data_IF_952832062958
#
_entry.id   IF_952832062958
#
_cell.length_a   1.000
_cell.length_b   1.000
_cell.length_c   1.000
_cell.angle_alpha   90.00
_cell.angle_beta   90.00
_cell.angle_gamma   90.00
#
_symmetry.space_group_name_H-M   'P 1'
#
loop_
_entity.id
_entity.type
_entity.pdbx_description
1 polymer ?
#
# COMPACT_ATOMS: atom_id res chain seq x y z
N UNK A 1 -2.05 -8.31 27.34
CA UNK A 1 -1.51 -8.60 26.32
C UNK A 1 0.03 -9.11 25.92
N UNK A 2 -0.25 -9.85 24.66
CA UNK A 2 0.12 -10.63 24.35
C UNK A 2 1.61 -9.80 23.93
N UNK A 3 3.07 -9.95 23.79
CA UNK A 3 4.53 -9.64 23.42
C UNK A 3 3.99 -8.69 21.95
N UNK A 4 3.47 -9.97 21.42
CA UNK A 4 3.30 -9.47 19.48
C UNK A 4 2.56 -8.41 19.62
N UNK A 5 1.08 -8.21 20.34
CA UNK A 5 0.42 -7.11 20.00
C UNK A 5 0.71 -5.82 20.70
N UNK A 6 1.78 -5.69 22.13
CA UNK A 6 2.33 -4.86 22.12
C UNK A 6 3.03 -4.11 21.18
N UNK A 7 3.94 -5.10 20.27
CA UNK A 7 5.36 -4.81 19.47
C UNK A 7 4.77 -4.24 18.58
N UNK A 8 3.15 -4.77 17.44
CA UNK A 8 2.81 -4.68 16.50
C UNK A 8 1.96 -2.62 16.46
N UNK A 9 1.54 -2.95 17.78
CA UNK A 9 1.01 -1.27 18.28
C UNK A 9 2.32 -0.25 18.30
N UNK A 10 3.84 -0.62 18.63
CA UNK A 10 4.49 0.40 18.97
C UNK A 10 4.96 0.16 17.66
N UNK A 11 5.25 -0.32 16.54
CA UNK A 11 5.61 -0.58 14.83
C UNK A 11 4.86 0.25 14.57
N UNK A 12 3.09 0.38 14.59
CA UNK A 12 2.45 1.17 13.56
C UNK A 12 2.40 2.51 14.01
N UNK A 13 2.92 2.58 15.36
CA UNK A 13 2.65 4.06 15.59
C UNK A 13 4.56 4.89 15.40
N UNK A 14 5.48 4.22 15.40
CA UNK A 14 6.63 4.39 14.75
C UNK A 14 6.70 4.75 12.98
N UNK A 15 5.63 4.03 12.62
CA UNK A 15 5.30 4.16 11.08
C UNK A 15 4.44 5.57 10.84
N UNK A 16 3.61 5.19 11.52
CA UNK A 16 2.61 6.32 11.90
C UNK A 16 3.35 8.09 12.06
N UNK A 17 4.29 8.03 13.05
CA UNK A 17 5.25 9.10 13.97
C UNK A 17 6.06 9.76 12.67
N UNK A 18 6.67 8.61 11.76
CA UNK A 18 7.75 9.37 11.05
C UNK A 18 7.47 10.67 10.20
N UNK A 19 8.90 11.60 10.18
CA UNK A 19 9.00 12.67 10.14
C UNK A 19 9.12 12.72 8.40
N UNK A 20 8.66 12.49 7.26
CA UNK A 20 8.76 12.40 5.96
C UNK A 20 9.56 13.87 5.77
N UNK A 21 9.05 15.41 6.24
CA UNK A 21 10.29 16.73 5.91
C UNK A 21 11.56 16.34 6.50
N UNK A 22 11.53 16.19 7.85
CA UNK A 22 12.77 15.89 8.16
C UNK A 22 13.56 15.01 7.69
N UNK A 23 13.31 13.96 7.39
CA UNK A 23 13.76 12.89 6.43
C UNK A 23 14.22 13.59 5.21
N UNK A 24 13.46 13.94 4.44
CA UNK A 24 13.75 14.23 2.96
C UNK A 24 15.02 15.46 3.21
N UNK A 25 14.44 16.70 4.32
CA UNK A 25 15.83 17.40 4.47
C UNK A 25 16.99 16.74 4.66
N UNK A 26 17.28 16.38 5.72
CA UNK A 26 18.37 15.14 5.85
C UNK A 26 19.08 14.32 4.39
N UNK A 27 18.12 13.90 3.66
CA UNK A 27 18.47 13.13 2.60
C UNK A 27 19.16 14.62 1.49
N UNK A 28 18.66 15.43 1.84
CA UNK A 28 18.64 16.61 0.74
C UNK A 28 19.97 17.12 1.07
N UNK A 29 20.38 17.05 2.62
CA UNK A 29 21.86 17.95 2.83
C UNK A 29 23.17 16.79 2.58
N UNK A 30 23.10 15.57 2.68
CA UNK A 30 23.89 14.32 2.26
C UNK A 30 24.18 14.13 0.61
N UNK A 31 23.10 14.24 -0.20
CA UNK A 31 22.95 14.39 -0.88
C UNK A 31 21.77 15.49 -2.23
N UNK A 32 22.81 16.81 -2.16
CA UNK A 32 21.61 17.53 -2.95
C UNK A 32 21.03 17.24 -4.31
N UNK A 33 20.28 16.71 -4.67
CA UNK A 33 19.63 16.95 -5.86
C UNK A 33 18.04 17.82 -6.05
N UNK A 34 17.80 17.89 -7.56
CA UNK A 34 16.66 19.14 -7.51
C UNK A 34 15.16 17.98 -7.66
N UNK A 35 15.65 17.30 -6.44
CA UNK A 35 14.16 15.92 -6.56
C UNK A 35 13.80 16.38 -5.12
N UNK A 36 13.82 17.32 -4.06
CA UNK A 36 13.36 17.09 -2.41
C UNK A 36 11.98 17.01 -2.97
N UNK A 37 11.08 17.43 -3.63
CA UNK A 37 9.74 17.64 -3.73
C UNK A 37 8.96 16.21 -3.59
N UNK A 38 9.51 15.23 -4.82
CA UNK A 38 9.42 13.99 -5.31
C UNK A 38 10.09 12.83 -3.51
N UNK A 39 11.13 13.21 -3.67
CA UNK A 39 11.50 12.65 -2.15
C UNK A 39 10.53 12.61 -1.18
N UNK A 40 10.02 13.66 -0.82
CA UNK A 40 8.39 14.24 0.19
C UNK A 40 7.37 13.31 -0.19
N UNK A 41 7.35 13.47 -1.63
CA UNK A 41 6.16 12.51 -1.89
C UNK A 41 6.24 11.37 -1.85
N UNK A 42 7.40 10.57 -2.31
CA UNK A 42 7.81 9.06 -2.13
C UNK A 42 7.53 8.95 -0.54
N UNK A 43 8.62 9.95 0.81
CA UNK A 43 8.88 9.27 1.60
C UNK A 43 7.20 9.11 2.61
N UNK A 44 6.14 9.91 1.67
CA UNK A 44 4.91 10.32 2.39
C UNK A 44 3.69 9.12 1.79
N UNK A 45 3.87 8.79 0.92
CA UNK A 45 3.17 7.73 0.21
C UNK A 45 3.99 6.06 0.55
N UNK A 46 5.36 6.39 1.01
CA UNK A 46 5.60 5.10 1.73
C UNK A 46 4.93 5.19 3.43
N UNK A 47 5.35 6.19 4.03
CA UNK A 47 4.58 5.92 5.27
C UNK A 47 2.80 5.42 5.33
N UNK A 48 2.32 6.06 4.32
CA UNK A 48 1.10 5.87 4.13
C UNK A 48 0.45 4.10 3.78
N UNK A 49 1.43 3.84 2.97
CA UNK A 49 1.80 2.43 2.73
C UNK A 49 1.80 1.39 3.64
N UNK A 50 3.16 1.62 4.53
CA UNK A 50 3.79 0.97 5.58
C UNK A 50 2.47 0.93 6.42
N UNK A 51 1.58 1.93 6.49
CA UNK A 51 0.17 1.99 8.24
C UNK A 51 -0.72 1.21 7.72
N UNK A 52 -0.99 0.97 6.30
CA UNK A 52 -2.13 -0.26 5.58
C UNK A 52 -1.49 -1.38 5.90
N UNK A 53 -0.61 -1.72 5.21
CA UNK A 53 0.21 -2.75 5.30
C UNK A 53 0.10 -3.31 6.68
N UNK A 54 0.96 -2.62 7.92
CA UNK A 54 0.91 -3.00 9.71
C UNK A 54 -0.36 -2.96 10.16
N UNK A 55 -1.54 -2.34 9.51
CA UNK A 55 -2.59 -2.87 9.80
C UNK A 55 -3.35 -3.98 9.46
N UNK A 56 -3.17 -4.29 8.08
CA UNK A 56 -3.64 -5.14 7.43
C UNK A 56 -2.93 -6.93 8.02
N UNK A 57 -1.58 -6.79 8.30
CA UNK A 57 -0.85 -7.73 8.95
C UNK A 57 -1.68 -7.91 10.43
N UNK A 58 -1.68 -6.53 11.35
CA UNK A 58 -2.31 -7.16 12.55
C UNK A 58 -3.97 -7.42 12.28
N UNK A 59 -4.75 -7.15 11.66
CA UNK A 59 -6.09 -7.79 11.48
C UNK A 59 -5.96 -9.28 11.25
N UNK A 60 -5.03 -9.92 10.49
CA UNK A 60 -4.89 -11.43 9.84
C UNK A 60 -4.14 -11.95 11.17
N UNK A 61 -3.71 -11.28 11.92
CA UNK A 61 -2.95 -11.83 13.11
C UNK A 61 -3.88 -12.27 14.27
N UNK A 62 -5.02 -11.26 14.08
CA UNK A 62 -5.94 -10.86 15.27
C UNK A 62 -5.47 -10.10 16.20
N UNK A 63 -4.52 -9.74 15.64
CA UNK A 63 -4.17 -8.72 17.31
C UNK A 63 -4.70 -7.17 16.82
N UNK A 64 -5.39 -6.44 18.53
CA UNK A 64 -5.99 -5.75 18.11
C UNK A 64 -4.94 -4.36 18.28
N UNK A 65 -5.12 -4.01 17.25
CA UNK A 65 -4.08 -2.45 17.06
C UNK A 65 -4.60 -1.11 16.92
N UNK A 66 -5.25 0.08 17.53
CA UNK A 66 -5.86 1.30 17.09
C UNK A 66 -5.43 1.29 16.40
N UNK A 67 -6.58 1.72 14.86
CA UNK A 67 -6.40 2.40 13.73
C UNK A 67 -6.74 3.68 13.81
N UNK A 68 -5.54 4.48 13.46
CA UNK A 68 -5.24 5.66 13.40
C UNK A 68 -6.30 6.69 12.62
N UNK A 69 -5.93 5.84 11.42
CA UNK A 69 -7.27 6.60 10.31
C UNK A 69 -8.08 5.32 9.90
N UNK A 70 -9.03 5.59 9.09
CA UNK A 70 -9.73 4.44 7.67
C UNK A 70 -8.70 3.93 7.12
N UNK A 71 -8.84 2.56 6.44
CA UNK A 71 -7.93 2.19 5.76
C UNK A 71 -7.48 3.00 4.27
N UNK A 72 -9.19 3.17 4.33
CA UNK A 72 -9.23 4.06 2.51
C UNK A 72 -9.19 5.43 2.43
N UNK A 73 -8.45 5.92 3.72
CA UNK A 73 -8.03 7.22 4.01
C UNK A 73 -6.77 7.41 3.94
N UNK A 74 -5.78 6.29 4.11
CA UNK A 74 -4.95 5.81 4.02
C UNK A 74 -4.45 6.09 2.72
N UNK A 75 -4.96 5.38 1.97
CA UNK A 75 -5.02 4.69 0.79
C UNK A 75 -5.02 6.29 -0.17
N UNK A 76 -6.04 6.87 0.33
CA UNK A 76 -5.96 8.37 -0.57
C UNK A 76 -5.47 9.21 -0.32
N UNK A 77 -4.69 9.28 0.78
CA UNK A 77 -3.30 9.80 1.38
C UNK A 77 -2.47 9.15 -0.16
N UNK A 78 -1.88 8.26 0.08
CA UNK A 78 -0.80 7.20 -0.80
C UNK A 78 -1.33 7.65 -1.96
N UNK A 79 -2.14 7.90 -2.66
CA UNK A 79 -2.70 8.09 -4.07
C UNK A 79 -2.49 9.56 -4.76
N UNK A 80 -2.78 10.46 -3.34
CA UNK A 80 -2.53 12.06 -3.35
C UNK A 80 -1.01 12.28 -3.91
N UNK A 81 -0.38 11.49 -2.63
CA UNK A 81 1.35 11.91 -2.92
C UNK A 81 2.18 10.83 -4.21
N UNK A 82 1.57 10.40 -4.75
CA UNK A 82 1.62 9.53 -5.98
C UNK A 82 1.67 10.48 -7.02
N UNK A 83 0.17 10.98 -6.97
CA UNK A 83 0.15 11.86 -8.61
C UNK A 83 0.66 12.87 -8.49
N UNK A 84 1.62 13.35 -7.66
CA UNK A 84 2.42 14.42 -7.14
C UNK A 84 3.96 13.89 -7.95
N UNK A 85 4.00 12.85 -8.25
CA UNK A 85 5.34 12.29 -8.87
C UNK A 85 5.26 12.10 -10.29
N UNK A 86 6.03 13.17 -11.24
CA UNK A 86 6.06 12.68 -12.67
C UNK A 86 6.34 11.35 -13.44
N UNK A 87 5.76 10.86 -14.39
CA UNK A 87 5.77 9.67 -14.75
C UNK A 87 7.88 9.54 -15.41
N UNK A 88 8.27 10.68 -15.69
CA UNK A 88 9.57 10.76 -16.18
C UNK A 88 10.58 10.90 -14.83
N UNK A 89 9.70 10.96 -13.84
CA UNK A 89 10.59 10.89 -12.30
C UNK A 89 11.97 9.97 -12.64
N UNK A 90 13.10 10.42 -12.38
CA UNK A 90 14.16 9.06 -11.74
C UNK A 90 13.92 8.24 -10.51
N UNK A 91 13.07 8.86 -9.65
CA UNK A 91 12.64 7.62 -8.75
C UNK A 91 11.15 7.81 -8.89
N UNK A 92 10.63 7.43 -10.19
CA UNK A 92 9.49 6.82 -10.16
C UNK A 92 9.16 5.26 -9.69
N UNK A 93 10.07 4.47 -10.22
CA UNK A 93 10.36 3.03 -9.76
C UNK A 93 9.94 2.83 -8.15
N UNK A 94 10.57 3.86 -7.10
CA UNK A 94 10.37 4.19 -5.65
C UNK A 94 8.74 3.75 -5.83
N UNK A 95 7.98 4.29 -6.34
CA UNK A 95 6.50 4.43 -6.08
C UNK A 95 5.73 2.99 -6.74
N UNK A 96 6.42 2.06 -6.52
CA UNK A 96 5.80 0.77 -7.30
C UNK A 96 5.14 0.23 -5.85
N UNK A 97 5.66 0.09 -4.68
CA UNK A 97 5.65 -0.69 -3.70
C UNK A 97 4.41 0.47 -3.19
N UNK A 98 4.16 1.52 -2.76
CA UNK A 98 2.97 2.05 -2.31
C UNK A 98 1.81 2.01 -3.58
N UNK A 99 1.97 1.81 -4.74
CA UNK A 99 0.91 1.39 -5.42
C UNK A 99 0.58 0.94 -5.14
N UNK A 100 1.09 -0.45 -5.15
CA UNK A 100 0.86 -2.42 -4.94
C UNK A 100 -0.07 -1.98 -3.91
N UNK A 101 0.33 -1.31 -2.42
CA UNK A 101 -0.49 -1.11 -1.84
C UNK A 101 -1.36 -0.89 -1.27
N UNK A 102 -1.86 0.58 -1.67
CA UNK A 102 -2.99 1.47 -2.01
C UNK A 102 -3.74 0.33 -3.07
N UNK A 103 -3.44 0.08 -3.94
CA UNK A 103 -4.65 -0.91 -5.09
C UNK A 103 -5.13 -2.53 -4.12
N UNK A 104 -4.06 -2.94 -3.66
CA UNK A 104 -4.88 -3.98 -2.69
C UNK A 104 -5.66 -3.48 -1.77
N UNK A 105 -5.27 -2.95 -1.51
CA UNK A 105 -6.23 -1.55 -0.30
C UNK A 105 -7.54 -1.60 -0.80
N UNK A 106 -7.63 -0.49 -1.68
CA UNK A 106 -8.57 -0.34 -2.17
C UNK A 106 -10.05 -0.89 -2.81
N UNK A 107 -11.09 -0.92 -2.88
CA UNK A 107 -12.24 -1.19 -3.07
C UNK A 107 -12.84 0.08 -4.65
N UNK A 108 -12.33 0.92 -4.44
CA UNK A 108 -12.65 1.96 -5.76
C UNK A 108 -12.11 2.18 -7.54
N UNK A 109 -13.50 1.67 -7.85
CA UNK A 109 -12.82 1.33 -9.35
C UNK A 109 -12.26 2.36 -10.21
N UNK A 110 -12.43 3.24 -9.88
CA UNK A 110 -11.84 4.71 -10.31
C UNK A 110 -10.18 4.44 -9.77
N UNK A 111 -9.80 4.34 -8.23
CA UNK A 111 -8.47 4.14 -8.14
C UNK A 111 -8.09 2.46 -8.78
N UNK A 112 -8.68 1.49 -8.80
CA UNK A 112 -8.41 0.61 -9.48
C UNK A 112 -7.67 0.84 -11.51
N UNK A 113 -8.36 1.66 -11.68
CA UNK A 113 -8.44 2.12 -13.15
C UNK A 113 -6.81 3.00 -13.16
N UNK A 114 -6.97 3.69 -11.74
CA UNK A 114 -5.50 4.97 -11.69
C UNK A 114 -4.45 4.43 -11.59
N UNK A 115 -4.21 2.95 -10.70
CA UNK A 115 -3.55 2.19 -10.33
C UNK A 115 -3.10 1.36 -11.28
N UNK A 116 -3.69 0.77 -12.41
CA UNK A 116 -3.36 0.07 -13.35
C UNK A 116 -2.79 1.01 -14.47
N UNK A 117 -3.19 1.78 -14.81
CA UNK A 117 -2.64 2.89 -15.26
C UNK A 117 -0.97 3.30 -15.30
N UNK A 118 -1.19 3.57 -13.72
CA UNK A 118 0.47 3.82 -13.02
C UNK A 118 1.64 2.09 -13.44
N UNK A 119 0.54 1.01 -13.29
CA UNK A 119 1.43 0.23 -13.67
C UNK A 119 1.79 -0.10 -15.12
N UNK A 120 1.13 0.35 -15.59
CA UNK A 120 1.05 0.29 -17.01
C UNK A 120 2.44 1.25 -17.47
N UNK A 121 2.67 2.53 -17.17
CA UNK A 121 4.01 3.40 -17.01
C UNK A 121 4.84 2.60 -16.38
N UNK A 122 5.26 2.37 -15.34
CA UNK A 122 6.54 1.39 -14.82
C UNK A 122 6.57 0.39 -15.39
N UNK A 123 5.90 -0.03 -16.21
CA UNK A 123 6.35 -1.50 -16.88
C UNK A 123 7.20 -1.17 -18.42
N UNK A 124 6.33 -0.20 -18.45
CA UNK A 124 7.34 0.39 -20.06
C UNK A 124 8.62 1.18 -19.56
N UNK A 125 8.93 1.55 -18.80
CA UNK A 125 9.73 2.44 -18.13
C UNK A 125 11.17 0.82 -17.51
N UNK A 126 10.75 0.08 -16.97
CA UNK A 126 11.39 -0.77 -16.40
C UNK A 126 10.74 -2.04 -16.60
N UNK A 127 10.97 -3.11 -17.63
CA UNK A 127 9.88 -3.95 -17.97
C UNK A 127 10.46 -4.97 -17.37
N UNK A 128 10.88 -5.22 -15.78
CA UNK A 128 11.38 -6.28 -14.96
C UNK A 128 10.35 -7.06 -14.92
N UNK A 129 10.38 -8.37 -14.73
CA UNK A 129 9.30 -9.00 -15.16
C UNK A 129 8.29 -9.03 -13.81
N UNK A 130 9.02 -9.17 -12.69
CA UNK A 130 8.51 -8.73 -11.68
C UNK A 130 7.05 -7.29 -11.21
N UNK A 131 7.22 -6.67 -11.85
CA UNK A 131 5.98 -5.24 -11.95
C UNK A 131 5.21 -6.25 -12.80
N UNK A 132 5.03 -6.86 -13.50
CA UNK A 132 4.31 -7.69 -14.31
C UNK A 132 3.33 -8.60 -13.40
N UNK A 133 4.03 -9.48 -12.56
CA UNK A 133 3.22 -9.88 -11.85
C UNK A 133 2.56 -9.31 -10.75
N UNK A 134 3.03 -8.01 -10.32
CA UNK A 134 2.22 -7.33 -9.20
C UNK A 134 1.15 -6.63 -9.58
N UNK A 135 1.07 -6.29 -11.12
CA UNK A 135 0.08 -5.67 -11.78
C UNK A 135 -1.25 -6.62 -11.88
N UNK A 136 -0.58 -7.89 -12.33
CA UNK A 136 -1.63 -8.80 -12.78
C UNK A 136 -1.98 -9.56 -11.35
N UNK A 137 -1.47 -9.74 -9.94
CA UNK A 137 -1.80 -10.12 -8.68
C UNK A 137 -2.86 -8.64 -8.08
N UNK A 138 -2.63 -7.27 -8.28
CA UNK A 138 -4.08 -6.65 -8.03
C UNK A 138 -5.16 -6.66 -8.58
N UNK A 139 -4.89 -7.58 -10.43
CA UNK A 139 -6.37 -7.69 -11.17
C UNK A 139 -6.68 -8.96 -10.35
N UNK A 140 -6.37 -10.11 -10.19
CA UNK A 140 -6.82 -11.32 -9.10
C UNK A 140 -7.58 -10.99 -7.93
N UNK A 141 -6.85 -9.84 -7.63
CA UNK A 141 -7.25 -9.21 -6.11
C UNK A 141 -8.71 -8.58 -6.24
N UNK A 142 -8.90 -7.82 -7.15
CA UNK A 142 -10.04 -6.92 -7.35
C UNK A 142 -10.80 -8.46 -8.33
N UNK A 143 -10.60 -9.28 -8.95
CA UNK A 143 -11.61 -9.96 -8.99
C UNK A 143 -12.16 -10.98 -8.03
N UNK A 144 -11.33 -11.86 -7.35
CA UNK A 144 -11.61 -12.44 -6.31
C UNK A 144 -13.00 -11.20 -5.28
N UNK A 145 -12.83 -10.28 -5.19
CA UNK A 145 -13.43 -9.53 -4.23
C UNK A 145 -14.88 -8.91 -4.89
N UNK A 146 -14.94 -8.96 -6.35
CA UNK A 146 -15.67 -8.42 -7.17
C UNK A 146 -16.86 -9.56 -6.98
N UNK A 147 -16.47 -11.33 -7.18
CA UNK A 147 -17.16 -12.31 -6.93
C UNK A 147 -17.49 -12.58 -5.08
N UNK A 148 -17.08 -12.61 -4.09
CA UNK A 148 -17.65 -12.31 -3.46
C UNK A 148 -18.64 -11.24 -2.56
N UNK A 149 -18.68 -10.60 -3.19
CA UNK A 149 -19.63 -9.58 -2.87
C UNK A 149 -21.86 -10.19 -3.49
N UNK A 150 -21.10 -10.99 -4.57
CA UNK A 150 -22.20 -11.71 -5.19
C UNK A 150 -22.53 -12.98 -4.26
N UNK A 151 -21.93 -13.20 -3.46
CA UNK A 151 -21.90 -14.62 -2.72
C UNK A 151 -22.71 -14.17 -1.10
N UNK A 152 -22.58 -12.91 -0.49
CA UNK A 152 -23.46 -12.99 0.93
C UNK A 152 -24.97 -13.19 1.07
N UNK A 153 -24.91 -14.17 1.22
CA UNK A 153 -26.19 -14.72 1.46
C UNK A 153 -27.02 -14.35 3.15
N UNK A 154 -28.10 -13.76 2.34
CA UNK A 154 -29.11 -13.59 3.72
C UNK A 154 -28.43 -13.03 4.77
N UNK A 155 -28.43 -11.97 5.74
CA UNK A 155 -29.33 -11.63 6.70
C UNK A 155 -28.63 -11.52 8.46
N UNK A 156 -27.56 -11.84 8.17
CA UNK A 156 -26.85 -11.91 9.88
C UNK A 156 -25.63 -10.45 9.62
N UNK A 157 -25.31 -9.63 10.43
CA UNK A 157 -24.58 -8.18 10.65
C UNK A 157 -23.50 -9.15 11.65
N UNK A 158 -22.76 -10.48 11.04
CA UNK A 158 -21.50 -10.72 11.41
C UNK A 158 -20.04 -9.55 10.59
N UNK A 159 -19.26 -9.23 11.83
CA UNK A 159 -18.48 -8.27 11.84
C UNK A 159 -17.28 -9.76 10.78
N UNK A 160 -17.75 -9.44 9.22
CA UNK A 160 -16.82 -10.22 8.29
C UNK A 160 -15.74 -9.45 8.05
N UNK A 161 -14.70 -9.83 9.22
CA UNK A 161 -13.37 -9.40 8.83
C UNK A 161 -12.66 -9.67 7.93
N UNK A 162 -13.15 -10.73 7.19
CA UNK A 162 -12.25 -11.43 5.72
C UNK A 162 -12.69 -10.95 4.41
N UNK A 163 -13.23 -10.08 4.40
CA UNK A 163 -13.45 -8.94 3.22
C UNK A 163 -12.20 -8.23 1.95
N UNK A 164 -11.53 -8.19 2.93
CA UNK A 164 -9.91 -7.45 2.07
C UNK A 164 -8.52 -8.17 2.86
N UNK A 165 -9.01 -9.81 2.75
CA UNK A 165 -7.39 -10.41 2.89
C UNK A 165 -6.19 -10.97 2.26
N UNK A 166 -6.01 -9.20 1.07
CA UNK A 166 -4.95 -9.56 0.14
C UNK A 166 -3.51 -10.10 0.56
N UNK A 167 -3.53 -10.28 1.48
CA UNK A 167 -2.29 -10.96 2.36
C UNK A 167 -2.26 -12.39 1.54
N UNK A 168 -3.13 -13.02 2.04
CA UNK A 168 -3.40 -14.32 1.42
C UNK A 168 -2.51 -14.46 -0.61
N UNK A 169 -3.47 -13.70 -0.63
CA UNK A 169 -3.31 -13.70 -2.23
C UNK A 169 -1.39 -13.23 -2.85
N UNK A 170 -1.31 -13.09 -1.76
CA UNK A 170 0.20 -12.41 -1.65
C UNK A 170 1.23 -13.73 -1.56
N UNK A 171 0.95 -13.78 -0.52
CA UNK A 171 1.68 -16.01 -0.15
C UNK A 171 1.19 -17.27 -1.00
N UNK A 172 0.07 -16.81 -1.89
CA UNK A 172 -0.13 -17.58 -2.68
C UNK A 172 0.64 -17.89 -4.22
N UNK A 173 0.50 -16.39 -4.69
CA UNK A 173 1.14 -16.12 -5.88
C UNK A 173 3.04 -16.31 -5.93
N UNK A 174 3.90 -16.43 -4.66
CA UNK A 174 4.74 -16.11 -4.62
C UNK A 174 5.34 -14.61 -4.37
N UNK A 175 4.85 -13.39 -4.26
CA UNK A 175 5.01 -12.60 -4.65
C UNK A 175 5.38 -11.73 -2.93
N UNK A 176 5.89 -12.44 -2.00
CA UNK A 176 6.57 -12.41 -1.14
C UNK A 176 7.41 -11.41 -0.81
N UNK A 177 8.33 -11.20 -2.33
CA UNK A 177 9.47 -10.25 -2.48
C UNK A 177 8.47 -8.22 -2.65
N UNK A 178 7.75 -8.64 -2.14
CA UNK A 178 6.51 -7.42 -2.26
C UNK A 178 7.00 -6.66 -0.52
N UNK A 179 7.56 -7.84 0.43
CA UNK A 179 7.42 -7.39 1.87
C UNK A 179 8.96 -7.03 2.19
N UNK A 180 10.24 -6.69 1.15
CA UNK A 180 11.10 -6.64 1.53
C UNK A 180 12.03 -5.15 1.10
#
# INVERSE_FOLDING_TARGET
>A
MSVQQDEASSLLRIANGFDTWQWATEVQSRLPAADFQDRLDIASAHRGAVCIYLCRVCLHLGLLCEMISPLEDLVTEVIAHLSNISTESSLFAATTWPSFIAGAETNDSAKHVWIRGRFDHIQALEPWGVIGNAASLLEKIWQKRSEDVYETVAGYPAIVYTHNDWLDSMGEDGNDWLIL
#
